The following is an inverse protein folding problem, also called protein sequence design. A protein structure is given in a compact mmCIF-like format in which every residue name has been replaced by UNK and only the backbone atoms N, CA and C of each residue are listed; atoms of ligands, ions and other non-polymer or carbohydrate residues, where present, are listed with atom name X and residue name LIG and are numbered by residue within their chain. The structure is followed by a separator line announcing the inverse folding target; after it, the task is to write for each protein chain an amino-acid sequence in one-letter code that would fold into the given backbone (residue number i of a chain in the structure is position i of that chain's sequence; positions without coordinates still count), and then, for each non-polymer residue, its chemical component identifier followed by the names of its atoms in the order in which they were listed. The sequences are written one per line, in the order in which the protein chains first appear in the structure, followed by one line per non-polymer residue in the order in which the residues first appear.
data_IF_440059710325
#
_entry.id   IF_440059710325
#
_cell.length_a   1.000
_cell.length_b   1.000
_cell.length_c   1.000
_cell.angle_alpha   90.00
_cell.angle_beta   90.00
_cell.angle_gamma   90.00
#
_symmetry.space_group_name_H-M   'P 1'
#
loop_
_entity.id
_entity.type
_entity.pdbx_description
1 polymer ?
#
# COMPACT_ATOMS: atom_id res chain seq x y z
N UNK A 1 22.91 16.91 -0.42
CA UNK A 1 22.16 15.86 -0.27
C UNK A 1 21.49 15.19 -1.50
N UNK A 2 21.52 14.17 -1.58
CA UNK A 2 20.25 13.58 -2.71
C UNK A 2 19.11 13.62 -2.36
N UNK A 3 18.35 14.29 -3.14
CA UNK A 3 16.80 14.08 -4.10
C UNK A 3 16.86 12.93 -4.99
N UNK A 4 15.53 12.38 -4.45
CA UNK A 4 14.73 11.44 -5.39
C UNK A 4 13.49 12.01 -5.83
N UNK A 5 13.54 11.77 -6.56
CA UNK A 5 12.24 12.24 -7.46
C UNK A 5 11.29 10.81 -8.26
N UNK A 6 10.19 10.70 -7.90
CA UNK A 6 9.43 9.38 -8.04
C UNK A 6 8.69 10.23 -9.43
N UNK A 7 7.87 9.40 -9.89
CA UNK A 7 7.19 9.92 -11.40
C UNK A 7 6.11 8.07 -11.04
N UNK A 8 4.78 8.71 -10.93
CA UNK A 8 4.14 7.68 -10.83
C UNK A 8 3.63 6.98 -11.99
N UNK A 9 3.96 5.71 -11.75
CA UNK A 9 3.43 4.45 -13.05
C UNK A 9 2.09 4.61 -13.23
N UNK A 10 1.20 4.98 -12.43
CA UNK A 10 -0.08 4.71 -12.73
C UNK A 10 -0.71 4.85 -11.54
N UNK A 11 -2.39 4.65 -11.72
CA UNK A 11 -2.93 5.20 -10.62
C UNK A 11 -3.95 3.88 -10.42
N UNK A 12 -4.66 4.20 -9.02
CA UNK A 12 -5.67 3.44 -8.65
C UNK A 12 -7.01 4.18 -9.03
N UNK A 13 -8.09 3.50 -9.40
CA UNK A 13 -9.28 3.69 -9.58
C UNK A 13 -10.44 2.41 -9.07
N UNK A 14 -10.92 2.54 -7.64
CA UNK A 14 -12.03 2.19 -7.40
C UNK A 14 -13.26 2.79 -6.22
N UNK A 15 -13.82 2.59 -5.39
CA UNK A 15 -14.94 3.16 -4.94
C UNK A 15 -14.95 3.97 -3.62
N UNK A 16 -13.31 3.63 -3.12
CA UNK A 16 -13.16 4.31 -1.78
C UNK A 16 -12.47 5.43 -1.66
N UNK A 17 -13.21 6.24 -1.54
CA UNK A 17 -13.67 8.15 -1.22
C UNK A 17 -13.06 8.51 -0.09
N UNK A 18 -13.24 7.68 1.79
CA UNK A 18 -12.66 8.61 2.46
C UNK A 18 -11.66 7.28 2.95
N UNK A 19 -10.95 7.91 4.58
CA UNK A 19 -10.22 7.11 4.91
C UNK A 19 -10.97 6.33 5.74
N UNK A 20 -10.35 5.18 5.76
CA UNK A 20 -11.36 4.29 7.04
C UNK A 20 -10.21 3.28 7.58
N UNK A 21 -10.33 2.33 9.10
CA UNK A 21 -9.41 1.58 9.40
C UNK A 21 -10.11 0.19 9.25
N UNK A 22 -9.14 -0.69 8.12
CA UNK A 22 -9.53 -1.86 8.00
C UNK A 22 -10.69 -2.31 6.94
N UNK A 23 -11.08 -3.17 7.24
CA UNK A 23 -12.47 -3.96 5.42
C UNK A 23 -11.48 -3.28 4.68
N UNK A 24 -10.30 -3.88 4.18
CA UNK A 24 -9.50 -3.87 2.65
C UNK A 24 -9.56 -4.88 2.25
N UNK A 25 -9.85 -6.15 3.03
CA UNK A 25 -9.62 -7.32 2.31
C UNK A 25 -10.82 -7.99 1.37
N UNK A 26 -11.95 -7.49 1.08
CA UNK A 26 -12.63 -7.72 0.26
C UNK A 26 -12.91 -6.45 -0.80
N UNK A 27 -11.89 -5.22 -0.90
CA UNK A 27 -12.24 -4.08 -1.93
C UNK A 27 -10.93 -4.41 -3.34
N UNK A 28 -12.02 -4.04 -4.04
CA UNK A 28 -11.86 -5.00 -5.44
C UNK A 28 -11.07 -3.37 -5.93
N UNK A 29 -9.67 -3.05 -6.48
CA UNK A 29 -9.01 -2.13 -7.22
C UNK A 29 -8.72 -2.30 -8.40
N UNK A 30 -8.94 -1.41 -9.47
CA UNK A 30 -8.27 -1.90 -10.64
C UNK A 30 -6.74 -0.54 -10.64
N UNK A 31 -5.79 -1.24 -11.15
CA UNK A 31 -4.71 -0.16 -11.22
C UNK A 31 -4.45 0.21 -12.73
N UNK A 32 -4.24 0.95 -13.14
CA UNK A 32 -4.30 1.59 -14.38
C UNK A 32 -2.91 2.09 -14.66
N UNK A 33 -2.04 1.50 -15.29
CA UNK A 33 -0.63 1.55 -15.79
C UNK A 33 -0.29 2.02 -16.75
N UNK A 34 0.50 3.58 -16.62
CA UNK A 34 0.93 4.23 -17.68
C UNK A 34 0.66 3.61 -19.21
N UNK A 35 0.53 3.98 -20.34
CA UNK A 35 0.59 3.35 -21.83
C UNK A 35 2.42 2.72 -21.72
N UNK A 36 3.17 3.85 -21.59
CA UNK A 36 4.45 3.39 -21.82
C UNK A 36 4.86 2.17 -20.71
N UNK A 37 4.82 1.88 -19.89
CA UNK A 37 4.48 0.73 -18.97
C UNK A 37 4.09 -0.77 -19.55
N UNK A 38 3.00 -0.68 -20.78
CA UNK A 38 2.31 -2.26 -20.81
C UNK A 38 3.20 -3.08 -20.74
N UNK A 39 4.26 -3.19 -21.63
CA UNK A 39 5.12 -4.66 -21.93
C UNK A 39 5.83 -4.57 -20.30
N UNK A 40 5.84 -3.59 -19.47
CA UNK A 40 6.74 -3.99 -18.27
C UNK A 40 5.81 -4.95 -17.21
N UNK A 41 4.48 -5.04 -17.94
CA UNK A 41 3.60 -5.88 -17.05
C UNK A 41 3.82 -7.61 -17.88
N UNK A 42 3.98 -7.74 -18.59
CA UNK A 42 4.47 -9.15 -18.92
C UNK A 42 4.59 -10.13 -18.21
N UNK A 43 3.65 -11.31 -18.10
CA UNK A 43 3.94 -12.33 -17.53
C UNK A 43 3.28 -12.16 -15.71
N UNK A 44 2.71 -10.77 -15.73
CA UNK A 44 2.46 -10.37 -14.18
C UNK A 44 1.56 -11.64 -13.86
N UNK A 45 0.17 -12.14 -14.77
CA UNK A 45 -0.54 -13.29 -14.15
C UNK A 45 0.11 -14.84 -13.65
N UNK A 46 1.90 -14.81 -13.95
CA UNK A 46 1.92 -16.15 -13.54
C UNK A 46 2.26 -15.79 -11.60
N UNK A 47 1.90 -14.39 -11.46
CA UNK A 47 1.81 -14.38 -9.78
C UNK A 47 0.52 -14.39 -9.25
N UNK A 48 -0.21 -14.71 -8.26
CA UNK A 48 -1.36 -14.71 -7.15
C UNK A 48 -1.08 -13.74 -6.84
N UNK A 49 0.00 -12.92 -6.33
CA UNK A 49 0.27 -11.83 -5.60
C UNK A 49 0.89 -10.69 -5.85
N UNK A 50 0.66 -9.72 -5.70
CA UNK A 50 1.76 -7.82 -6.13
C UNK A 50 1.66 -8.33 -4.64
N UNK A 51 2.54 -6.52 -4.28
CA UNK A 51 3.50 -5.67 -3.85
C UNK A 51 2.69 -4.68 -4.29
N UNK A 52 1.95 -3.78 -3.97
CA UNK A 52 1.70 -2.64 -4.64
C UNK A 52 2.66 -1.29 -3.63
N UNK A 53 3.67 -0.48 -4.36
CA UNK A 53 3.94 0.32 -3.30
C UNK A 53 3.36 1.96 -4.02
N UNK A 54 2.71 2.53 -3.12
CA UNK A 54 1.87 3.68 -3.77
C UNK A 54 2.62 5.22 -2.79
N UNK A 55 2.01 5.96 -3.38
CA UNK A 55 2.18 7.50 -2.91
C UNK A 55 1.02 8.17 -2.28
N UNK A 56 0.63 8.20 -0.64
CA UNK A 56 0.03 8.68 -0.27
C UNK A 56 -0.46 10.20 -0.65
N UNK A 57 -0.83 10.55 -1.74
CA UNK A 57 -0.72 12.01 -2.24
C UNK A 57 -1.56 13.66 -1.36
N UNK A 58 -2.42 12.53 -0.77
CA UNK A 58 -3.30 13.62 0.37
C UNK A 58 -2.53 14.07 1.40
N UNK A 59 -1.46 13.06 1.81
CA UNK A 59 -0.63 13.38 3.06
C UNK A 59 0.06 15.08 2.66
N UNK A 60 0.19 16.16 3.53
CA UNK A 60 1.11 17.33 3.55
C UNK A 60 1.71 17.12 4.26
N UNK A 61 1.50 16.91 5.07
CA UNK A 61 2.89 17.00 6.69
C UNK A 61 3.47 15.62 7.42
N UNK A 62 4.43 15.65 8.31
CA UNK A 62 4.59 14.28 8.95
C UNK A 62 4.59 14.68 10.25
N UNK A 63 4.82 13.55 11.16
CA UNK A 63 5.11 13.64 12.51
C UNK A 63 6.19 12.89 12.89
N UNK A 64 6.76 13.07 13.77
CA UNK A 64 8.31 12.30 14.71
C UNK A 64 7.30 11.01 15.46
N UNK A 65 6.34 11.28 16.13
CA UNK A 65 5.70 10.57 17.26
C UNK A 65 4.15 10.53 16.84
N UNK A 66 3.65 9.31 17.25
CA UNK A 66 2.21 9.55 16.82
C UNK A 66 1.41 8.39 17.72
N UNK A 67 0.37 8.52 17.78
CA UNK A 67 -0.82 7.95 18.82
C UNK A 67 -1.44 7.03 17.56
N UNK A 68 -1.40 5.49 17.63
CA UNK A 68 -2.12 4.87 16.77
C UNK A 68 -3.33 4.72 16.26
N UNK A 69 -3.69 5.15 15.30
CA UNK A 69 -5.50 5.27 15.65
C UNK A 69 -6.06 6.15 16.66
N UNK A 70 -5.03 6.95 16.86
CA UNK A 70 -5.82 8.01 18.29
C UNK A 70 -6.27 7.10 19.30
N UNK A 71 -5.93 5.77 19.25
CA UNK A 71 -6.53 5.12 20.40
C UNK A 71 -5.62 5.27 21.69
N UNK A 72 -6.15 5.91 22.87
CA UNK A 72 -5.76 5.78 24.45
C UNK A 72 -5.18 4.48 24.91
N UNK A 73 -5.46 3.91 24.48
CA UNK A 73 -5.13 2.25 25.08
C UNK A 73 -3.62 1.68 24.72
N UNK A 74 -3.02 2.22 23.53
CA UNK A 74 -1.79 2.18 23.36
C UNK A 74 -0.89 3.37 23.12
N UNK A 75 0.67 2.69 23.49
CA UNK A 75 1.60 4.33 23.56
C UNK A 75 1.65 5.01 22.47
N UNK A 76 1.89 6.44 23.03
CA UNK A 76 2.42 7.16 21.88
C UNK A 76 3.88 6.30 21.03
N UNK A 77 4.31 6.35 20.07
CA UNK A 77 5.28 5.73 19.73
C UNK A 77 5.92 6.90 18.60
N UNK A 78 7.33 6.01 18.28
CA UNK A 78 8.25 6.88 16.63
C UNK A 78 7.15 6.53 15.63
N UNK A 79 7.00 8.05 14.51
CA UNK A 79 6.57 7.75 13.17
C UNK A 79 7.02 5.94 12.35
N UNK A 80 7.99 5.86 12.51
CA UNK A 80 8.86 4.44 12.03
C UNK A 80 8.57 3.41 12.91
N UNK A 81 8.08 3.35 13.82
CA UNK A 81 7.57 1.90 14.87
C UNK A 81 5.90 1.31 14.69
N UNK A 82 5.18 2.48 13.98
CA UNK A 82 3.64 2.16 13.45
C UNK A 82 3.37 1.96 12.10
N UNK A 83 2.07 2.53 11.19
CA UNK A 83 2.32 2.23 9.64
C UNK A 83 0.90 3.51 9.67
N UNK A 84 1.10 4.75 10.20
CA UNK A 84 0.27 5.77 9.65
C UNK A 84 0.80 6.18 8.29
N UNK A 85 0.35 7.23 8.44
CA UNK A 85 0.61 7.67 6.27
C UNK A 85 1.62 9.20 6.55
N UNK A 86 1.55 9.84 8.05
CA UNK A 86 2.36 11.07 7.94
C UNK A 86 3.54 10.91 8.15
N UNK A 87 3.84 10.27 7.31
CA UNK A 87 5.84 10.30 7.28
C UNK A 87 6.09 11.01 6.60
N UNK A 88 7.55 10.97 6.57
CA UNK A 88 8.45 12.10 6.06
C UNK A 88 8.57 11.88 4.37
N UNK A 89 8.24 10.48 4.07
CA UNK A 89 7.53 10.23 2.76
C UNK A 89 6.46 8.92 2.52
N UNK A 90 5.71 9.82 2.24
CA UNK A 90 4.08 8.95 2.49
C UNK A 90 3.76 7.38 1.57
N UNK A 91 4.87 6.66 1.45
CA UNK A 91 5.06 5.91 1.08
C UNK A 91 4.28 4.87 1.92
N UNK A 92 3.54 4.15 1.00
CA UNK A 92 2.45 3.03 1.58
C UNK A 92 2.87 1.49 0.93
N UNK A 93 2.49 0.74 1.57
CA UNK A 93 3.20 -0.82 0.67
C UNK A 93 1.99 -2.07 1.04
N UNK A 94 1.20 -2.23 -0.11
CA UNK A 94 0.32 -3.41 0.58
C UNK A 94 0.06 -4.44 -0.79
N UNK A 95 0.25 -5.73 0.02
CA UNK A 95 0.56 -7.02 -0.56
C UNK A 95 -1.10 -7.13 -1.03
N UNK A 96 -1.22 -7.27 -2.36
CA UNK A 96 -2.89 -7.41 -2.87
C UNK A 96 -2.71 -9.01 -3.57
N UNK A 97 -4.32 -9.59 -3.78
CA UNK A 97 -4.22 -10.98 -4.78
C UNK A 97 -4.60 -10.15 -6.10
N UNK A 98 -3.93 -10.76 -7.02
CA UNK A 98 -4.06 -10.69 -8.40
C UNK A 98 -5.18 -10.94 -8.63
N UNK A 99 -6.27 -10.44 -9.26
CA UNK A 99 -7.50 -11.10 -9.90
C UNK A 99 -7.76 -11.23 -11.53
N UNK A 100 -6.49 -10.11 -11.94
CA UNK A 100 -6.76 -10.35 -13.57
C UNK A 100 -6.13 -9.58 -14.16
N UNK A 101 -5.20 -9.16 -14.81
CA UNK A 101 -4.32 -8.82 -15.93
C UNK A 101 -5.20 -8.50 -17.43
N UNK A 102 -5.24 -7.16 -17.48
CA UNK A 102 -5.81 -6.71 -19.04
C UNK A 102 -5.55 -5.89 -19.74
N UNK A 103 -4.50 -5.98 -20.58
CA UNK A 103 -3.53 -4.69 -21.08
C UNK A 103 -2.63 -3.83 -19.80
N UNK A 104 -3.35 -2.49 -19.74
CA UNK A 104 -2.55 -1.75 -18.67
C UNK A 104 -3.22 -1.41 -17.83
N UNK A 105 -3.91 -2.57 -17.20
CA UNK A 105 -5.50 -3.00 -16.42
C UNK A 105 -4.70 -3.80 -15.53
N UNK A 106 -4.67 -3.55 -13.95
CA UNK A 106 -4.58 -5.25 -13.07
C UNK A 106 -5.45 -4.63 -12.15
N UNK A 107 -6.58 -5.70 -11.95
CA UNK A 107 -7.16 -5.84 -11.09
C UNK A 107 -7.09 -6.58 -9.91
N UNK A 108 -7.02 -6.53 -8.59
CA UNK A 108 -6.22 -6.38 -7.70
C UNK A 108 -7.79 -6.47 -6.44
N UNK A 109 -7.79 -7.62 -5.67
CA UNK A 109 -8.17 -7.70 -4.65
C UNK A 109 -7.23 -7.84 -3.20
N UNK A 110 -7.94 -6.74 -2.25
CA UNK A 110 -7.10 -6.26 -0.61
C UNK A 110 -6.15 -4.46 -0.54
N UNK A 111 -6.41 -4.10 -1.87
CA UNK A 111 -5.71 -2.53 -1.99
C UNK A 111 -6.24 -1.53 -0.94
N UNK A 112 -5.72 -1.32 -0.17
CA UNK A 112 -6.22 -0.06 1.07
C UNK A 112 -6.07 1.19 0.88
N UNK A 113 -6.32 1.64 -0.37
CA UNK A 113 -6.13 3.22 -0.78
C UNK A 113 -6.93 3.97 -0.88
N UNK A 114 -6.99 5.08 -1.30
CA UNK A 114 -8.45 6.11 -2.12
C UNK A 114 -7.98 5.83 -3.67
N UNK A 115 -9.25 6.14 -3.90
CA UNK A 115 -9.47 6.59 -6.03
C UNK A 115 -8.88 7.47 -6.06
N UNK A 116 -7.87 7.21 -6.62
CA UNK A 116 -6.95 8.16 -7.80
C UNK A 116 -5.34 7.96 -7.33
N UNK A 117 -5.44 7.06 -5.93
CA UNK A 117 -4.12 7.56 -5.36
C UNK A 117 -2.99 6.79 -6.29
N UNK A 118 -1.65 7.72 -7.07
CA UNK A 118 -0.42 7.52 -7.59
C UNK A 118 -0.20 5.80 -7.08
N UNK A 119 0.17 5.61 -7.61
CA UNK A 119 1.06 3.79 -8.20
C UNK A 119 2.79 4.08 -8.65
N UNK A 120 3.48 3.98 -7.51
CA UNK A 120 5.05 4.03 -7.62
C UNK A 120 5.86 3.46 -8.21
N UNK A 121 5.71 1.59 -7.50
CA UNK A 121 5.83 0.42 -8.12
C UNK A 121 5.03 -1.11 -7.93
N UNK A 122 5.03 -1.88 -9.00
CA UNK A 122 4.67 -3.73 -8.55
C UNK A 122 5.59 -3.87 -8.44
N UNK A 123 5.40 -5.24 -7.65
CA UNK A 123 6.30 -6.22 -7.54
C UNK A 123 5.52 -7.87 -7.49
N UNK A 124 6.17 -8.50 -7.91
CA UNK A 124 5.47 -9.91 -7.29
C UNK A 124 5.91 -10.30 -6.33
N UNK A 125 5.03 -10.46 -5.83
CA UNK A 125 5.33 -11.64 -4.29
C UNK A 125 5.61 -12.55 -4.41
N UNK A 126 7.10 -13.18 -3.87
CA UNK A 126 7.52 -14.38 -3.81
C UNK A 126 7.85 -14.87 -2.48
N UNK A 127 7.40 -15.80 -1.82
CA UNK A 127 7.29 -16.46 -0.56
C UNK A 127 8.60 -16.39 0.37
N UNK A 128 9.73 -16.99 -0.99
CA UNK A 128 11.33 -17.37 -0.61
C UNK A 128 11.92 -16.14 -0.05
N UNK A 129 11.24 -14.67 -0.63
CA UNK A 129 11.45 -13.04 -0.25
C UNK A 129 10.76 -12.88 1.04
N UNK A 130 9.61 -12.81 0.70
CA UNK A 130 8.58 -12.07 1.39
C UNK A 130 8.03 -12.68 2.80
N UNK A 131 8.00 -13.71 2.41
CA UNK A 131 7.28 -14.62 3.98
C UNK A 131 8.69 -14.68 4.75
N UNK A 132 8.35 -14.10 6.29
CA UNK A 132 8.78 -13.93 6.97
C UNK A 132 7.89 -15.43 8.04
N UNK A 133 8.53 -16.34 8.66
CA UNK A 133 8.35 -16.83 9.82
C UNK A 133 8.37 -16.49 11.07
N UNK A 134 7.96 -16.63 12.44
CA UNK A 134 8.50 -16.81 13.21
C UNK A 134 8.74 -14.89 14.20
N UNK A 135 7.26 -14.08 13.61
CA UNK A 135 7.82 -12.63 13.71
C UNK A 135 7.37 -12.32 15.50
N UNK A 136 7.83 -10.96 15.79
CA UNK A 136 7.28 -10.90 16.94
C UNK A 136 6.91 -9.26 16.66
N UNK A 137 5.69 -8.96 17.08
CA UNK A 137 5.04 -7.74 17.18
C UNK A 137 4.72 -7.36 18.79
N UNK A 138 4.98 -5.88 18.92
CA UNK A 138 4.29 -5.41 20.21
C UNK A 138 2.47 -5.88 20.70
N UNK A 139 2.90 -5.83 21.56
CA UNK A 139 0.82 -6.91 22.34
C UNK A 139 -0.04 -5.77 21.99
N UNK A 140 0.53 -3.98 22.27
CA UNK A 140 -0.35 -2.80 21.68
C UNK A 140 -1.05 -2.88 20.80
N UNK A 141 -0.35 -3.69 19.38
CA UNK A 141 -1.15 -3.38 17.70
C UNK A 141 -2.10 -4.54 17.92
N UNK A 142 -1.79 -5.14 18.77
CA UNK A 142 -3.75 -6.49 18.73
C UNK A 142 -4.63 -5.43 19.38
N UNK A 143 -4.48 -3.88 20.13
CA UNK A 143 -6.03 -3.02 20.17
C UNK A 143 -6.08 -2.43 19.25
N UNK A 144 -5.17 -2.62 18.09
CA UNK A 144 -6.03 -1.65 16.90
C UNK A 144 -7.04 -2.22 16.03
N UNK A 145 -7.50 -1.35 15.21
CA UNK A 145 -8.22 -2.12 14.48
C UNK A 145 -8.18 -2.39 13.29
N UNK A 146 -8.22 -3.73 12.45
CA UNK A 146 -7.26 -4.06 11.04
C UNK A 146 -8.64 -4.49 10.17
#
# INVERSE_FOLDING_TARGET
MIQIKLKPIGFVKNNVKEHRFGDFTNEISEIIVNKEFINALDNIDDYSHLIIVYWMDKIKDYVIKHQPQGNPNVPVVGIFACRCPRRPNPIGITTVRLLKHKKNRIIVKGLDVLNGTPVIDVKPYWSQYDKVSNTKIPAWVNKLKF
#
